data_IF_005511027106
#
_entry.id   IF_005511027106
#
_cell.length_a   1.000
_cell.length_b   1.000
_cell.length_c   1.000
_cell.angle_alpha   90.00
_cell.angle_beta   90.00
_cell.angle_gamma   90.00
#
_symmetry.space_group_name_H-M   'P 1'
#
loop_
_entity.id
_entity.type
_entity.pdbx_description
1 polymer ?
#
# COMPACT_ATOMS: atom_id res chain seq x y z
N UNK A 1 -11.66 18.71 -2.86
CA UNK A 1 -10.26 18.16 -3.24
C UNK A 1 -10.82 16.65 -3.45
N UNK A 2 -9.48 15.85 -3.52
CA UNK A 2 -9.66 14.34 -3.52
C UNK A 2 -8.29 13.66 -2.64
N UNK A 3 -8.53 13.07 -1.98
CA UNK A 3 -7.62 12.07 -0.90
C UNK A 3 -7.71 11.03 -1.62
N UNK A 4 -6.00 10.24 -1.43
CA UNK A 4 -5.92 9.22 -1.71
C UNK A 4 -5.02 8.77 -0.53
N UNK A 5 -5.08 7.41 0.67
CA UNK A 5 -4.34 7.45 1.88
C UNK A 5 -4.17 5.85 1.87
N UNK A 6 -3.32 5.51 2.23
CA UNK A 6 -3.05 3.72 2.40
C UNK A 6 -2.25 3.52 3.62
N UNK A 7 -2.82 2.64 5.09
CA UNK A 7 -2.33 2.33 6.10
C UNK A 7 -1.83 0.95 5.92
N UNK A 8 -0.34 0.71 5.63
CA UNK A 8 0.55 -0.46 5.53
C UNK A 8 -0.14 -1.11 6.84
N UNK A 9 -0.45 -2.58 6.74
CA UNK A 9 -0.57 -3.70 7.64
C UNK A 9 0.78 -4.46 7.89
N UNK A 10 2.11 -4.79 8.63
CA UNK A 10 3.18 -5.66 8.52
C UNK A 10 3.37 -5.67 9.71
N UNK A 11 4.65 -6.40 10.09
CA UNK A 11 5.07 -6.76 10.84
C UNK A 11 6.15 -5.73 11.62
N UNK A 12 6.18 -5.72 12.71
CA UNK A 12 7.01 -4.00 13.28
C UNK A 12 8.60 -3.70 13.12
N UNK A 13 8.91 -5.09 13.16
CA UNK A 13 10.23 -5.32 12.54
C UNK A 13 10.57 -4.97 10.99
N UNK A 14 9.41 -4.70 10.11
CA UNK A 14 9.92 -3.83 9.05
C UNK A 14 9.51 -2.65 9.01
N UNK A 15 9.62 -2.24 9.91
CA UNK A 15 9.66 -0.23 10.40
C UNK A 15 10.66 0.13 9.89
N UNK A 16 11.68 0.22 9.36
CA UNK A 16 12.94 0.84 8.68
C UNK A 16 12.13 1.37 7.48
N UNK A 17 11.90 2.17 7.39
CA UNK A 17 11.26 3.07 6.26
C UNK A 17 11.60 3.71 5.31
N UNK A 18 11.73 4.26 4.12
CA UNK A 18 12.15 5.46 3.30
C UNK A 18 11.30 5.83 2.33
N UNK A 19 11.36 6.86 1.78
CA UNK A 19 10.20 7.45 0.89
C UNK A 19 11.54 8.10 -0.20
N UNK A 20 11.08 7.12 -1.67
CA UNK A 20 12.01 6.96 -2.66
C UNK A 20 11.12 8.04 -3.73
N UNK A 21 11.92 8.76 -4.46
CA UNK A 21 12.05 9.68 -5.54
C UNK A 21 13.02 9.29 -6.78
N UNK A 22 12.51 8.39 -7.62
CA UNK A 22 12.83 8.02 -8.78
C UNK A 22 12.15 8.80 -10.22
N UNK A 23 13.42 9.10 -10.83
CA UNK A 23 13.30 9.90 -12.31
C UNK A 23 14.08 9.44 -12.90
N UNK A 24 13.54 8.42 -14.20
CA UNK A 24 14.42 7.63 -14.79
C UNK A 24 14.24 7.76 -16.18
N UNK A 25 14.64 8.70 -17.53
CA UNK A 25 14.67 8.81 -18.73
C UNK A 25 14.83 7.71 -19.40
N UNK A 26 14.11 6.76 -18.85
CA UNK A 26 13.37 5.51 -19.80
C UNK A 26 12.96 5.71 -20.83
N UNK A 27 13.19 4.91 -22.01
CA UNK A 27 12.05 5.09 -23.45
C UNK A 27 11.25 3.74 -23.14
N UNK A 28 9.95 4.03 -23.61
CA UNK A 28 9.05 2.53 -24.01
C UNK A 28 9.55 1.88 -24.57
N UNK A 29 10.30 1.16 -25.42
CA UNK A 29 11.53 0.38 -26.23
C UNK A 29 12.42 0.83 -26.83
N UNK A 30 13.25 -0.09 -26.70
CA UNK A 30 14.88 0.00 -27.08
C UNK A 30 15.14 0.94 -28.16
N UNK A 31 13.95 1.06 -29.42
CA UNK A 31 13.99 1.33 -30.60
C UNK A 31 13.24 2.79 -30.53
N UNK A 32 13.02 3.50 -29.51
CA UNK A 32 12.48 4.82 -29.69
C UNK A 32 13.33 5.53 -28.79
N UNK A 33 14.12 6.11 -29.00
CA UNK A 33 15.35 6.96 -28.86
C UNK A 33 14.85 8.26 -28.70
N UNK A 34 13.69 9.17 -28.64
CA UNK A 34 13.72 10.90 -29.04
C UNK A 34 13.20 10.71 -27.70
N UNK A 35 13.46 12.05 -26.85
CA UNK A 35 12.67 12.57 -25.97
C UNK A 35 11.32 12.69 -25.33
N UNK A 36 10.47 12.37 -26.75
CA UNK A 36 8.58 12.02 -26.70
C UNK A 36 8.35 11.01 -26.29
N UNK A 37 9.37 9.60 -26.42
CA UNK A 37 8.99 8.64 -25.97
C UNK A 37 9.54 8.08 -24.89
N UNK A 38 9.81 9.50 -24.06
CA UNK A 38 10.17 8.46 -22.49
C UNK A 38 8.69 8.15 -21.89
N UNK A 39 9.21 7.02 -20.95
CA UNK A 39 8.25 6.43 -20.74
C UNK A 39 7.16 7.40 -19.63
N UNK A 40 5.63 7.36 -20.03
CA UNK A 40 4.72 8.03 -19.06
C UNK A 40 5.25 8.58 -17.39
N UNK A 41 5.42 6.98 -17.19
CA UNK A 41 5.68 6.93 -15.51
C UNK A 41 7.15 7.50 -14.86
N UNK A 42 8.07 8.16 -16.11
CA UNK A 42 9.20 8.51 -15.78
C UNK A 42 10.01 9.10 -14.37
N UNK A 43 9.04 9.62 -13.68
CA UNK A 43 8.78 10.32 -12.46
C UNK A 43 7.81 9.11 -11.26
N UNK A 44 8.41 8.60 -10.28
CA UNK A 44 7.73 7.94 -9.04
C UNK A 44 7.65 8.23 -8.08
N UNK A 45 7.21 8.47 -7.32
CA UNK A 45 7.35 9.04 -5.92
C UNK A 45 6.32 8.00 -5.04
N UNK A 46 7.11 7.36 -4.05
CA UNK A 46 6.12 5.94 -3.35
C UNK A 46 6.54 5.64 -1.99
N UNK A 47 6.02 5.35 -0.95
CA UNK A 47 7.26 4.22 0.51
C UNK A 47 7.33 3.46 -0.21
N UNK A 48 8.61 3.08 1.03
CA UNK A 48 9.09 1.61 0.58
C UNK A 48 10.22 1.19 1.84
N UNK A 49 11.03 0.31 1.57
CA UNK A 49 11.86 0.14 2.83
C UNK A 49 13.20 0.01 2.29
N UNK A 50 14.54 -0.26 2.81
CA UNK A 50 15.63 -0.21 1.98
C UNK A 50 15.96 -1.37 1.38
N UNK A 51 16.38 -1.27 0.40
CA UNK A 51 17.00 -2.65 -0.40
C UNK A 51 15.87 -2.81 -1.55
N UNK A 52 14.46 -2.58 -0.99
CA UNK A 52 13.47 -2.88 -1.70
C UNK A 52 13.21 -1.99 -3.12
N UNK A 53 13.38 -1.80 -4.56
CA UNK A 53 13.39 -1.02 -5.66
C UNK A 53 11.84 -0.61 -5.97
N UNK A 54 10.72 -1.16 -5.11
CA UNK A 54 9.48 -0.93 -5.11
C UNK A 54 8.99 -0.66 -4.02
N UNK A 55 7.71 -0.20 -4.02
CA UNK A 55 7.09 -0.30 -2.54
C UNK A 55 6.44 -1.60 -2.24
N UNK A 56 6.61 -1.97 -0.91
CA UNK A 56 6.13 -2.93 -0.47
C UNK A 56 4.91 -3.06 0.17
N UNK A 57 4.12 -1.94 -0.11
CA UNK A 57 2.93 -1.28 0.82
C UNK A 57 1.69 -1.75 0.32
N UNK A 58 1.19 -1.30 -1.12
CA UNK A 58 1.60 -0.19 -1.86
C UNK A 58 1.38 0.74 -1.91
N UNK A 59 1.71 1.82 -2.64
CA UNK A 59 1.63 3.38 -2.34
C UNK A 59 2.69 4.57 -3.76
N UNK A 60 1.80 4.70 -4.74
CA UNK A 60 2.53 5.04 -5.97
C UNK A 60 2.07 6.47 -6.00
N UNK A 61 3.14 7.22 -6.72
CA UNK A 61 2.35 8.68 -7.18
C UNK A 61 2.95 8.79 -8.36
N UNK A 62 2.77 9.18 -9.91
CA UNK A 62 3.43 9.01 -10.99
C UNK A 62 3.46 10.15 -11.80
N UNK A 63 4.50 10.34 -12.57
CA UNK A 63 4.01 11.61 -13.62
C UNK A 63 3.28 11.07 -14.69
N UNK A 64 2.84 10.07 -14.68
CA UNK A 64 1.60 9.78 -15.91
C UNK A 64 0.60 10.49 -15.50
N UNK A 65 0.36 11.18 -14.25
CA UNK A 65 -1.12 11.72 -13.49
C UNK A 65 -1.44 10.55 -12.47
N UNK A 66 -1.26 9.08 -12.16
CA UNK A 66 -1.55 8.12 -11.17
C UNK A 66 -1.23 8.49 -9.99
N UNK A 67 -2.21 8.07 -8.85
CA UNK A 67 -1.90 7.38 -7.84
C UNK A 67 -2.27 5.85 -7.68
N UNK A 68 -1.78 5.12 -7.12
CA UNK A 68 -1.97 3.64 -7.06
C UNK A 68 -1.78 3.37 -5.58
N UNK A 69 -2.27 2.51 -5.37
CA UNK A 69 -2.07 1.71 -4.06
C UNK A 69 -3.40 0.25 -3.99
N UNK A 70 -3.19 -0.47 -3.01
CA UNK A 70 -3.89 -1.85 -2.95
C UNK A 70 -3.78 -1.91 -1.38
N UNK A 71 -4.90 -3.42 -1.46
CA UNK A 71 -4.76 -4.04 0.38
C UNK A 71 -4.80 -5.30 -0.54
N UNK A 72 -3.99 -6.32 0.02
CA UNK A 72 -3.50 -7.85 -0.40
C UNK A 72 -4.79 -8.52 0.00
N UNK A 73 -5.84 -9.33 -0.80
CA UNK A 73 -6.56 -10.32 -0.76
C UNK A 73 -6.15 -11.29 -0.33
N UNK A 74 -7.44 -12.37 0.69
CA UNK A 74 -7.17 -13.78 1.17
C UNK A 74 -7.10 -14.78 0.08
N UNK A 75 -6.98 -15.26 -0.02
CA UNK A 75 -6.81 -16.58 -0.85
C UNK A 75 -6.84 -17.93 0.02
N UNK A 76 -7.62 -18.98 0.37
CA UNK A 76 -7.67 -19.75 1.21
C UNK A 76 -8.12 -20.75 0.20
N UNK A 77 -8.35 -20.51 -1.08
CA UNK A 77 -8.54 -21.71 -2.02
C UNK A 77 -7.31 -22.20 -2.41
N UNK A 78 -7.27 -23.81 -2.28
CA UNK A 78 -5.89 -24.34 -2.41
C UNK A 78 -5.69 -24.66 -3.81
N UNK A 79 -6.92 -25.03 -4.68
CA UNK A 79 -6.68 -25.29 -5.73
C UNK A 79 -6.15 -24.47 -6.64
N UNK A 80 -6.68 -23.10 -6.55
CA UNK A 80 -5.82 -22.07 -6.89
C UNK A 80 -4.35 -21.76 -7.24
N UNK A 81 -4.08 -22.50 -6.12
CA UNK A 81 -1.96 -22.50 -6.08
C UNK A 81 -1.31 -22.85 -6.73
N UNK A 82 -2.58 -24.68 -7.41
CA UNK A 82 -2.02 -25.23 -9.02
C UNK A 82 -1.56 -24.09 -10.12
N UNK A 83 -2.10 -23.23 -10.18
CA UNK A 83 -2.14 -22.30 -11.05
C UNK A 83 -0.99 -21.31 -10.95
N UNK A 84 -0.08 -21.58 -9.78
CA UNK A 84 0.89 -20.73 -9.62
C UNK A 84 2.41 -21.46 -9.84
N UNK A 85 2.67 -21.28 -11.54
CA UNK A 85 3.86 -21.35 -12.35
C UNK A 85 4.75 -20.89 -12.42
N UNK A 86 6.27 -21.41 -12.23
CA UNK A 86 7.34 -20.77 -13.03
C UNK A 86 6.83 -19.82 -14.06
N UNK A 87 6.48 -20.20 -15.31
CA UNK A 87 6.08 -20.48 -16.79
C UNK A 87 4.66 -19.36 -16.41
N UNK A 88 3.96 -19.03 -15.32
CA UNK A 88 2.95 -18.25 -15.03
C UNK A 88 2.84 -16.43 -15.49
N UNK A 89 4.61 -16.38 -15.48
CA UNK A 89 4.50 -14.79 -15.57
C UNK A 89 5.59 -14.52 -14.81
N UNK A 90 5.71 -13.29 -14.74
CA UNK A 90 6.57 -12.63 -13.68
C UNK A 90 5.97 -12.42 -12.82
N UNK A 91 6.62 -12.33 -11.40
CA UNK A 91 6.11 -11.89 -10.21
C UNK A 91 5.11 -10.53 -10.30
N UNK A 92 3.97 -10.19 -9.36
CA UNK A 92 3.22 -9.24 -9.39
C UNK A 92 3.94 -7.92 -9.13
N UNK A 93 5.03 -7.99 -8.37
CA UNK A 93 5.94 -6.22 -8.36
C UNK A 93 6.61 -5.87 -9.57
N UNK A 94 6.93 -7.37 -10.66
CA UNK A 94 7.56 -6.66 -11.48
C UNK A 94 6.83 -6.43 -12.85
N UNK A 95 5.33 -6.86 -12.73
CA UNK A 95 4.36 -6.25 -13.79
C UNK A 95 3.61 -5.16 -13.56
N UNK A 96 3.64 -4.72 -11.82
CA UNK A 96 3.26 -3.60 -11.44
C UNK A 96 4.24 -2.57 -11.84
N UNK A 97 5.58 -2.73 -11.70
CA UNK A 97 6.40 -1.72 -12.38
C UNK A 97 6.24 -0.74 -13.12
N UNK A 98 6.35 -2.21 -14.40
CA UNK A 98 6.20 -2.25 -15.70
C UNK A 98 5.10 -1.12 -16.05
N UNK A 99 4.17 -1.56 -15.06
CA UNK A 99 2.75 -1.20 -15.52
C UNK A 99 2.46 0.20 -15.17
N UNK A 100 2.93 0.46 -14.04
CA UNK A 100 3.66 1.92 -12.99
C UNK A 100 4.24 3.04 -13.88
N UNK A 101 5.27 2.21 -14.92
CA UNK A 101 5.86 3.21 -16.22
C UNK A 101 5.29 3.60 -17.15
N UNK A 102 4.63 2.67 -17.90
CA UNK A 102 4.62 2.49 -19.33
C UNK A 102 2.76 3.03 -19.36
N UNK A 103 1.99 3.30 -18.26
CA UNK A 103 0.27 3.59 -18.59
C UNK A 103 0.57 4.84 -18.40
N UNK A 104 -0.33 5.48 -19.36
CA UNK A 104 -1.09 6.71 -19.43
C UNK A 104 -2.48 6.84 -18.53
N UNK A 105 -3.15 5.89 -18.63
CA UNK A 105 -4.83 6.12 -17.79
C UNK A 105 -4.31 5.07 -16.69
N UNK A 106 -5.66 5.05 -15.81
CA UNK A 106 -6.14 3.44 -15.30
C UNK A 106 -6.35 2.48 -15.93
N UNK A 107 -6.94 2.40 -16.71
CA UNK A 107 -7.78 1.59 -17.75
C UNK A 107 -6.67 0.76 -18.58
N UNK A 108 -5.61 1.32 -18.70
CA UNK A 108 -4.22 0.99 -19.22
C UNK A 108 -3.07 0.25 -18.01
N UNK A 109 -3.18 1.07 -17.00
CA UNK A 109 -2.67 0.13 -15.95
C UNK A 109 -3.36 -1.19 -16.35
N UNK A 110 -4.17 -1.36 -15.34
CA UNK A 110 -4.95 -2.71 -15.26
C UNK A 110 -4.78 -3.31 -16.43
N UNK A 111 -4.84 -3.33 -17.96
CA UNK A 111 -4.35 -4.03 -19.11
C UNK A 111 -3.30 -4.37 -19.31
N UNK A 112 -2.01 -3.48 -18.47
CA UNK A 112 -0.55 -3.83 -18.45
C UNK A 112 -0.37 -5.14 -17.69
N UNK A 113 -0.68 -4.78 -16.00
CA UNK A 113 -0.62 -5.94 -15.00
C UNK A 113 -1.48 -7.23 -15.59
N UNK A 114 -2.51 -6.87 -16.19
CA UNK A 114 -3.24 -8.21 -16.19
C UNK A 114 -2.38 -9.02 -17.11
N UNK A 115 -1.77 -8.74 -18.23
CA UNK A 115 -1.46 -9.49 -19.43
C UNK A 115 -0.47 -10.71 -18.93
N UNK A 116 0.12 -10.69 -17.99
CA UNK A 116 1.31 -11.88 -17.29
C UNK A 116 1.12 -11.80 -16.09
N UNK A 117 -0.60 -12.69 -15.90
CA UNK A 117 -0.92 -13.11 -14.14
C UNK A 117 0.01 -13.91 -13.72
N UNK A 118 0.80 -13.49 -12.70
CA UNK A 118 1.77 -14.60 -12.04
C UNK A 118 0.89 -15.50 -10.86
N UNK A 119 -0.24 -14.65 -10.28
CA UNK A 119 -0.73 -14.97 -9.35
C UNK A 119 -0.45 -15.20 -8.00
N UNK A 120 0.31 -14.28 -7.89
CA UNK A 120 1.37 -13.71 -6.52
C UNK A 120 0.79 -12.58 -5.70
N UNK A 121 1.00 -12.18 -4.76
CA UNK A 121 0.51 -11.03 -4.14
C UNK A 121 -0.86 -10.29 -4.59
N UNK A 122 -1.55 -11.31 -4.44
CA UNK A 122 -3.41 -11.39 -4.74
C UNK A 122 -3.42 -9.70 -3.91
N UNK A 123 -4.11 -8.88 -4.67
CA UNK A 123 -4.61 -7.51 -3.98
C UNK A 123 -5.95 -7.11 -4.42
N UNK A 124 -6.66 -6.05 -4.30
CA UNK A 124 -7.75 -5.04 -4.53
C UNK A 124 -6.54 -3.61 -4.71
N UNK A 125 -6.45 -3.78 -6.10
CA UNK A 125 -5.77 -2.85 -6.62
C UNK A 125 -7.02 -1.59 -6.75
N UNK A 126 -6.59 0.07 -6.55
CA UNK A 126 -6.66 1.04 -7.02
C UNK A 126 -5.99 1.98 -7.56
N UNK A 127 -6.68 3.13 -8.72
CA UNK A 127 -5.86 3.86 -9.84
C UNK A 127 -6.45 4.48 -9.62
N UNK A 128 -6.15 6.14 -9.07
CA UNK A 128 -7.17 7.29 -9.40
C UNK A 128 -6.04 7.94 -10.27
N UNK A 129 -6.81 8.57 -11.16
CA UNK A 129 -6.14 9.43 -12.36
C UNK A 129 -6.45 10.48 -12.06
N UNK A 130 -5.39 11.72 -11.37
CA UNK A 130 -5.69 12.79 -11.17
C UNK A 130 -5.78 14.07 -12.51
N UNK A 131 -5.47 13.63 -13.29
CA UNK A 131 -5.76 14.48 -14.61
C UNK A 131 -7.19 14.11 -15.18
N UNK A 132 -7.98 13.77 -14.41
CA UNK A 132 -9.67 13.59 -14.80
C UNK A 132 -10.24 14.44 -13.47
N UNK A 133 -9.74 14.41 -12.49
CA UNK A 133 -10.15 15.32 -11.42
C UNK A 133 -9.79 16.98 -11.60
N UNK A 134 -11.02 17.34 -11.13
CA UNK A 134 -10.76 19.00 -11.58
C UNK A 134 -11.80 19.73 -10.26
N UNK A 135 -11.54 20.70 -8.95
CA UNK A 135 -12.14 20.92 -8.07
C UNK A 135 -13.28 21.56 -8.10
N UNK A 136 -14.39 20.78 -6.95
CA UNK A 136 -15.44 21.80 -7.67
C UNK A 136 -16.15 21.58 -8.61
N UNK A 137 -15.53 20.16 -9.53
CA UNK A 137 -16.29 19.60 -10.58
C UNK A 137 -17.12 18.27 -10.18
N UNK A 138 -18.39 17.61 -10.76
CA UNK A 138 -18.57 16.03 -10.29
C UNK A 138 -17.16 15.08 -10.47
N UNK A 139 -17.31 14.21 -10.15
CA UNK A 139 -15.87 13.02 -10.71
C UNK A 139 -16.18 12.48 -12.01
N UNK A 140 -15.14 12.24 -13.11
CA UNK A 140 -15.73 12.29 -14.50
C UNK A 140 -15.30 10.68 -14.32
N UNK A 141 -16.09 9.95 -15.32
CA UNK A 141 -16.11 8.81 -15.33
C UNK A 141 -14.76 8.15 -15.83
N UNK A 142 -14.06 7.18 -15.59
CA UNK A 142 -12.28 6.54 -15.63
C UNK A 142 -11.48 7.49 -14.48
N UNK A 143 -12.20 8.10 -13.32
CA UNK A 143 -11.46 8.63 -12.48
C UNK A 143 -10.61 7.92 -11.31
N UNK A 144 -11.40 6.52 -11.12
CA UNK A 144 -11.18 6.01 -10.10
C UNK A 144 -11.55 4.78 -10.79
N UNK A 145 -10.60 3.42 -10.63
CA UNK A 145 -10.29 2.10 -11.12
C UNK A 145 -10.40 1.30 -10.03
N UNK A 146 -10.98 0.20 -9.97
CA UNK A 146 -10.31 -1.19 -8.93
C UNK A 146 -9.74 -2.26 -9.60
N UNK A 147 -8.99 -2.99 -9.48
CA UNK A 147 -8.79 -4.40 -10.24
C UNK A 147 -8.89 -5.12 -8.71
N UNK A 148 -9.22 -6.50 -9.50
CA UNK A 148 -8.71 -7.75 -8.23
C UNK A 148 -8.29 -8.54 -8.75
N UNK A 149 -6.92 -9.44 -8.37
CA UNK A 149 -6.36 -10.41 -8.85
C UNK A 149 -5.94 -11.66 -7.80
N UNK A 150 -6.51 -12.85 -8.45
CA UNK A 150 -6.15 -14.33 -8.09
C UNK A 150 -5.16 -15.03 -9.24
N UNK A 151 -4.89 -16.19 -8.64
CA UNK A 151 -4.15 -16.98 -9.63
C UNK A 151 -5.56 -17.31 -10.84
N UNK A 152 -5.38 -17.72 -12.12
CA UNK A 152 -5.87 -17.52 -13.41
C UNK A 152 -7.09 -16.71 -13.45
N UNK A 153 -7.18 -15.38 -12.47
CA UNK A 153 -8.72 -15.23 -12.54
C UNK A 153 -8.32 -13.41 -12.18
N UNK A 154 -8.78 -12.64 -13.08
CA UNK A 154 -8.83 -11.04 -13.27
C UNK A 154 -10.27 -10.54 -13.45
N UNK A 155 -10.18 -9.19 -12.11
CA UNK A 155 -11.55 -8.48 -12.46
C UNK A 155 -11.02 -6.89 -12.46
N UNK A 156 -11.70 -6.16 -12.96
CA UNK A 156 -11.82 -4.61 -13.02
C UNK A 156 -12.70 -3.75 -13.10
N UNK A 157 -13.15 -2.64 -12.77
CA UNK A 157 -14.22 -1.75 -12.90
C UNK A 157 -13.95 -0.26 -13.01
N UNK A 158 -14.86 0.46 -13.64
CA UNK A 158 -14.70 2.05 -13.55
C UNK A 158 -15.46 2.22 -12.51
N UNK A 159 -14.96 2.61 -10.87
CA UNK A 159 -16.18 2.71 -9.74
C UNK A 159 -16.20 4.09 -9.35
N UNK A 160 -15.61 5.34 -10.56
CA UNK A 160 -16.03 6.66 -10.56
C UNK A 160 -17.44 7.33 -10.17
N UNK A 161 -18.38 6.19 -10.46
CA UNK A 161 -19.93 6.63 -10.19
C UNK A 161 -19.78 6.55 -8.88
N UNK A 162 -19.74 5.31 -8.18
CA UNK A 162 -19.71 4.81 -6.86
C UNK A 162 -18.51 6.01 -5.89
N UNK A 163 -17.83 6.22 -6.08
CA UNK A 163 -16.82 7.68 -5.85
C UNK A 163 -17.62 8.54 -5.96
N UNK A 164 -18.17 9.58 -7.11
CA UNK A 164 -19.04 10.28 -7.03
C UNK A 164 -20.52 10.31 -5.85
N UNK A 165 -21.67 9.37 -5.96
CA UNK A 165 -22.53 9.07 -5.49
C UNK A 165 -22.16 9.19 -3.99
N UNK A 166 -21.42 7.99 -3.34
CA UNK A 166 -21.11 7.66 -2.09
C UNK A 166 -20.07 8.87 -1.30
N UNK A 167 -19.20 9.59 -2.25
CA UNK A 167 -18.39 10.35 -1.45
C UNK A 167 -17.24 9.53 -1.50
N UNK A 168 -16.88 8.35 -1.45
CA UNK A 168 -15.87 7.71 -0.57
C UNK A 168 -15.68 6.24 -1.60
N UNK A 169 -14.36 5.72 -1.62
CA UNK A 169 -14.42 4.56 -1.80
C UNK A 169 -13.22 3.73 -0.75
N UNK A 170 -13.59 2.57 -0.01
CA UNK A 170 -12.63 1.89 0.74
C UNK A 170 -11.89 0.78 0.83
N UNK A 171 -10.98 -0.10 0.63
CA UNK A 171 -9.98 -1.23 0.60
C UNK A 171 -9.67 -1.72 2.09
N UNK A 172 -10.09 -3.04 2.19
CA UNK A 172 -9.81 -3.65 3.18
C UNK A 172 -9.47 -5.22 3.79
N UNK A 173 -8.58 -5.39 2.60
CA UNK A 173 -8.91 -6.62 2.49
C UNK A 173 -9.49 -8.12 1.87
N UNK A 174 -11.00 -7.57 1.84
CA UNK A 174 -11.78 -8.26 1.19
C UNK A 174 -12.10 -8.20 -0.51
N UNK A 175 -11.93 -9.11 -0.74
CA UNK A 175 -12.80 -8.95 -2.43
C UNK A 175 -14.37 -8.57 -2.50
N UNK A 176 -14.16 -7.32 -3.19
CA UNK A 176 -15.31 -6.92 -3.89
C UNK A 176 -16.18 -7.36 -4.81
N UNK A 177 -15.21 -7.88 -5.82
CA UNK A 177 -16.52 -8.39 -6.70
C UNK A 177 -16.44 -9.87 -6.21
N UNK A 178 -18.15 -10.18 -6.68
CA UNK A 178 -18.66 -11.60 -5.82
C UNK A 178 -18.42 -13.04 -6.50
N UNK A 179 -17.84 -12.66 -7.98
CA UNK A 179 -17.23 -14.12 -8.36
C UNK A 179 -15.80 -14.14 -7.69
N UNK A 180 -14.66 -13.06 -7.13
CA UNK A 180 -13.66 -12.85 -6.75
C UNK A 180 -13.69 -13.57 -5.06
N UNK A 181 -14.58 -13.29 -4.60
CA UNK A 181 -14.71 -13.18 -3.13
C UNK A 181 -15.46 -14.92 -2.88
N UNK A 182 -16.46 -15.26 -3.97
CA UNK A 182 -17.25 -16.75 -3.88
C UNK A 182 -15.53 -17.61 -4.11
N UNK A 183 -14.36 -17.53 -5.21
CA UNK A 183 -13.63 -18.81 -5.30
C UNK A 183 -12.36 -18.49 -4.11
N UNK A 184 -12.45 -17.74 -3.52
CA UNK A 184 -11.47 -17.30 -2.50
C UNK A 184 -11.89 -18.52 -0.74
N UNK A 185 -12.88 -19.26 -1.41
CA UNK A 185 -13.07 -20.04 0.08
C UNK A 185 -13.25 -18.81 1.60
N UNK A 186 -13.40 -17.54 1.10
CA UNK A 186 -14.46 -17.30 2.37
C UNK A 186 -15.31 -17.67 2.89
N UNK A 187 -16.59 -18.08 2.26
CA UNK A 187 -17.99 -18.47 2.48
C UNK A 187 -18.00 -18.98 3.64
N UNK A 188 -16.62 -20.30 3.83
CA UNK A 188 -16.94 -21.18 4.97
C UNK A 188 -16.47 -20.36 6.04
N UNK A 189 -15.65 -19.59 6.03
CA UNK A 189 -15.22 -18.36 7.25
C UNK A 189 -15.93 -17.86 7.49
N UNK A 190 -17.04 -16.89 6.86
CA UNK A 190 -18.50 -16.01 7.37
C UNK A 190 -19.18 -17.22 7.91
N UNK A 191 -19.76 -18.13 7.84
CA UNK A 191 -20.24 -19.28 8.34
C UNK A 191 -19.38 -19.64 9.97
N UNK A 192 -18.16 -19.77 9.80
CA UNK A 192 -17.72 -20.01 11.14
C UNK A 192 -17.06 -18.92 12.06
N UNK A 193 -16.59 -18.00 11.40
CA UNK A 193 -16.85 -16.64 12.02
C UNK A 193 -17.60 -15.09 11.86
N UNK A 194 -18.66 -15.26 10.81
CA UNK A 194 -19.52 -14.34 11.04
C UNK A 194 -18.65 -13.15 10.04
N UNK A 195 -19.29 -11.87 10.31
CA UNK A 195 -19.16 -10.81 9.66
C UNK A 195 -17.67 -10.06 9.36
N UNK A 196 -16.51 -10.75 10.04
CA UNK A 196 -15.55 -10.56 9.94
C UNK A 196 -14.95 -10.48 8.82
N UNK A 197 -15.42 -11.40 7.81
CA UNK A 197 -15.12 -12.38 6.90
C UNK A 197 -15.97 -11.32 5.34
N UNK A 198 -17.22 -10.98 6.13
CA UNK A 198 -17.70 -10.18 5.06
C UNK A 198 -17.54 -8.99 4.46
N UNK A 199 -17.35 -8.47 3.19
CA UNK A 199 -17.26 -7.37 2.49
C UNK A 199 -18.10 -5.96 3.33
N UNK A 200 -19.56 -6.34 3.12
CA UNK A 200 -20.03 -5.41 3.88
C UNK A 200 -19.95 -5.15 5.22
N UNK A 201 -19.72 -6.15 6.26
CA UNK A 201 -19.83 -6.33 7.67
C UNK A 201 -18.69 -6.19 8.70
N UNK A 202 -17.51 -5.92 7.98
CA UNK A 202 -16.63 -6.44 8.45
C UNK A 202 -16.47 -4.82 9.08
N UNK A 203 -15.26 -5.39 10.38
CA UNK A 203 -15.01 -4.19 11.59
C UNK A 203 -14.88 -2.47 10.66
N UNK A 204 -13.95 -2.95 9.40
CA UNK A 204 -13.42 -1.69 9.16
C UNK A 204 -14.35 -1.31 8.05
N UNK A 205 -15.20 -2.16 7.28
CA UNK A 205 -15.86 -0.91 6.42
C UNK A 205 -17.10 -0.83 7.09
N UNK A 206 -17.63 -0.84 8.03
CA UNK A 206 -18.52 -0.57 8.96
C UNK A 206 -18.01 0.55 9.72
N UNK A 207 -16.48 0.97 10.16
CA UNK A 207 -15.87 1.70 10.23
C UNK A 207 -15.95 3.11 9.35
N UNK A 208 -15.21 2.61 8.19
CA UNK A 208 -15.29 3.46 7.18
C UNK A 208 -17.03 4.34 6.54
N UNK A 209 -17.60 3.00 6.83
CA UNK A 209 -19.21 3.53 6.19
C UNK A 209 -19.69 4.75 7.47
N UNK A 210 -19.22 4.66 8.73
CA UNK A 210 -19.58 5.24 10.10
C UNK A 210 -18.88 6.85 9.45
N UNK A 211 -17.67 6.75 9.31
CA UNK A 211 -16.85 7.84 9.83
C UNK A 211 -15.99 8.37 8.31
N UNK A 212 -16.26 7.84 7.03
CA UNK A 212 -16.00 9.00 5.78
C UNK A 212 -16.39 10.26 5.73
N UNK A 213 -17.29 10.47 6.05
CA UNK A 213 -18.09 11.55 6.00
C UNK A 213 -17.00 12.42 6.98
N UNK A 214 -16.39 12.69 7.80
CA UNK A 214 -15.59 13.32 8.62
C UNK A 214 -14.64 13.94 8.03
N UNK A 215 -14.34 13.02 7.56
CA UNK A 215 -12.75 13.16 6.48
C UNK A 215 -13.13 14.98 5.77
N UNK A 216 -12.54 15.73 6.02
CA UNK A 216 -12.54 17.37 5.64
C UNK A 216 -11.38 17.83 4.98
N UNK A 217 -10.24 17.39 5.61
CA UNK A 217 -9.19 17.82 5.14
C UNK A 217 -8.20 16.40 5.25
N UNK A 218 -6.68 17.10 5.00
CA UNK A 218 -5.47 16.44 5.21
C UNK A 218 -5.33 15.68 6.79
N UNK A 219 -5.55 16.79 7.58
CA UNK A 219 -5.48 16.03 9.24
C UNK A 219 -6.60 15.01 9.61
N UNK A 220 -7.86 15.43 9.47
CA UNK A 220 -9.19 14.24 9.70
C UNK A 220 -9.00 13.27 8.43
N UNK A 221 -8.09 13.26 7.56
CA UNK A 221 -7.86 12.07 6.25
C UNK A 221 -7.00 11.37 7.39
N UNK A 222 -6.13 11.61 7.59
CA UNK A 222 -4.45 10.78 8.65
C UNK A 222 -5.66 10.50 10.02
N UNK A 223 -6.03 11.15 10.72
CA UNK A 223 -6.73 10.57 12.31
C UNK A 223 -7.60 9.55 11.61
N UNK A 224 -8.52 9.39 10.53
CA UNK A 224 -9.32 8.41 10.05
C UNK A 224 -8.27 7.14 9.74
N UNK A 225 -7.31 7.15 8.97
CA UNK A 225 -6.42 6.44 8.57
C UNK A 225 -5.38 5.54 9.62
N UNK A 226 -5.18 6.09 10.86
CA UNK A 226 -4.77 6.32 12.03
C UNK A 226 -5.95 5.28 13.12
N UNK A 227 -7.17 5.18 12.81
CA UNK A 227 -8.21 5.44 13.85
C UNK A 227 -8.11 4.03 14.53
N UNK A 228 -8.13 3.78 15.94
CA UNK A 228 -8.05 2.47 16.49
C UNK A 228 -8.58 3.35 18.33
N UNK A 229 -9.73 3.31 18.02
CA UNK A 229 -10.37 3.34 20.12
C UNK A 229 -10.85 2.13 20.64
N UNK A 230 -10.25 0.95 19.74
CA UNK A 230 -10.84 -0.34 20.16
C UNK A 230 -11.54 -0.87 21.67
N UNK A 231 -11.32 0.10 22.80
CA UNK A 231 -11.89 -0.14 23.64
C UNK A 231 -13.10 0.72 24.00
N UNK A 232 -13.53 1.45 23.37
CA UNK A 232 -14.44 2.53 23.16
C UNK A 232 -15.38 2.47 22.32
N UNK A 233 -14.80 2.26 21.23
CA UNK A 233 -15.37 1.83 19.73
C UNK A 233 -16.39 0.62 19.74
N UNK A 234 -17.73 0.96 19.72
CA UNK A 234 -18.36 -0.60 19.95
C UNK A 234 -18.30 -1.25 18.58
N UNK A 235 -17.82 -0.67 17.40
CA UNK A 235 -17.65 -1.76 16.47
C UNK A 235 -16.42 -2.62 16.21
N UNK A 236 -15.66 -2.56 17.22
CA UNK A 236 -14.22 -3.17 17.27
C UNK A 236 -14.86 -4.29 18.38
N UNK A 237 -16.04 -4.92 19.36
CA UNK A 237 -16.21 -5.55 20.05
C UNK A 237 -16.47 -6.70 19.22
N UNK A 238 -16.23 -7.72 20.44
CA UNK A 238 -16.53 -9.42 19.72
C UNK A 238 -16.83 -10.26 20.50
N UNK A 239 -17.47 -11.08 20.43
CA UNK A 239 -18.04 -12.19 21.09
C UNK A 239 -16.58 -12.75 21.57
N UNK A 240 -15.91 -12.30 22.50
CA UNK A 240 -14.49 -12.52 22.88
C UNK A 240 -14.64 -11.73 24.11
N UNK A 241 -12.94 -12.32 25.00
CA UNK A 241 -12.52 -11.72 26.54
C UNK A 241 -11.02 -11.26 25.89
N UNK A 242 -10.93 -9.84 26.56
CA UNK A 242 -11.62 -9.13 26.94
C UNK A 242 -13.05 -8.92 25.46
N UNK A 243 -14.28 -8.32 26.15
CA UNK A 243 -15.10 -7.85 24.59
C UNK A 243 -14.50 -7.01 24.06
N UNK A 244 -13.41 -6.98 23.39
CA UNK A 244 -12.92 -5.99 21.98
C UNK A 244 -11.50 -6.34 22.39
N UNK A 245 -11.25 -5.92 20.64
CA UNK A 245 -10.27 -6.39 19.86
C UNK A 245 -9.41 -5.14 19.25
N UNK A 246 -8.13 -4.99 19.69
CA UNK A 246 -7.27 -4.09 18.93
C UNK A 246 -6.96 -4.58 17.28
N UNK A 247 -7.76 -5.28 16.86
CA UNK A 247 -7.28 -5.88 15.36
C UNK A 247 -8.65 -5.40 14.80
N UNK A 248 -9.97 -4.64 15.55
CA UNK A 248 -10.74 -4.35 14.55
C UNK A 248 -10.89 -3.05 14.71
N UNK A 249 -10.11 -2.46 14.02
CA UNK A 249 -9.90 -1.18 13.59
C UNK A 249 -9.22 -0.61 12.13
N UNK A 250 -9.23 0.69 11.75
CA UNK A 250 -8.51 0.96 10.58
C UNK A 250 -7.05 0.63 10.57
N UNK A 251 -6.39 1.09 11.84
CA UNK A 251 -5.02 0.71 12.55
C UNK A 251 -4.94 0.05 13.47
N UNK A 252 -4.91 -1.62 13.02
CA UNK A 252 -4.68 -2.07 13.99
C UNK A 252 -3.70 -2.14 14.83
N UNK A 253 -4.04 -2.59 15.98
CA UNK A 253 -2.59 -3.07 17.19
C UNK A 253 -2.42 -4.83 17.88
N UNK A 254 -2.14 -5.88 16.95
CA UNK A 254 -1.68 -6.73 17.76
C UNK A 254 -1.33 -7.07 19.03
N UNK A 255 -0.09 -5.99 19.08
CA UNK A 255 0.15 -5.83 20.32
C UNK A 255 -0.28 -5.33 21.19
N UNK A 256 -1.13 -4.97 21.23
CA UNK A 256 -2.40 -5.00 22.22
C UNK A 256 -3.37 -5.86 22.78
N UNK A 257 -3.08 -7.05 22.13
CA UNK A 257 -4.36 -8.32 22.28
C UNK A 257 -3.57 -8.69 23.81
N UNK A 258 -4.86 -9.04 24.53
CA UNK A 258 -4.51 -9.69 26.26
C UNK A 258 -3.61 -11.22 25.75
N UNK A 259 -2.26 -11.21 26.39
CA UNK A 259 -2.31 -12.50 26.02
C UNK A 259 -2.56 -13.50 26.71
N UNK A 260 -3.88 -13.51 27.32
CA UNK A 260 -4.76 -14.67 28.06
C UNK A 260 -6.05 -14.47 27.79
N UNK A 261 -6.15 -13.43 25.92
CA UNK A 261 -7.46 -13.46 26.15
C UNK A 261 -7.83 -14.16 25.03
N UNK A 262 -9.15 -14.92 25.05
CA UNK A 262 -9.74 -15.75 24.29
C UNK A 262 -10.63 -14.56 23.40
N UNK A 263 -10.14 -14.59 21.65
CA UNK A 263 -10.46 -14.33 20.76
C UNK A 263 -11.86 -15.05 19.86
N UNK A 264 -12.40 -14.23 18.97
CA UNK A 264 -13.67 -14.97 18.01
C UNK A 264 -12.78 -15.10 16.78
N UNK A 265 -11.64 -15.33 16.49
CA UNK A 265 -11.08 -15.60 15.09
C UNK A 265 -9.37 -15.98 15.66
N UNK A 266 -9.66 -17.37 15.91
CA UNK A 266 -8.27 -18.01 15.97
C UNK A 266 -6.83 -17.14 15.83
N UNK A 267 -7.11 -16.88 14.62
CA UNK A 267 -5.40 -16.24 14.35
C UNK A 267 -5.15 -15.33 14.94
N UNK A 268 -6.32 -14.47 16.01
CA UNK A 268 -5.73 -13.44 16.78
C UNK A 268 -4.86 -13.51 17.98
N UNK A 269 -3.87 -13.50 17.89
CA UNK A 269 -3.32 -13.80 18.99
C UNK A 269 -1.86 -12.27 19.31
N UNK A 270 -1.28 -12.07 20.35
CA UNK A 270 -0.69 -11.32 20.24
C UNK A 270 0.61 -11.44 19.70
N UNK A 271 1.19 -10.61 18.91
CA UNK A 271 2.29 -10.14 18.10
C UNK A 271 2.67 -8.57 17.47
N UNK A 272 4.22 -8.83 16.99
CA UNK A 272 4.09 -7.48 16.97
C UNK A 272 4.37 -7.09 15.20
N UNK A 273 2.54 -7.15 15.42
CA UNK A 273 1.78 -6.68 13.85
C UNK A 273 0.53 -5.31 13.90
N UNK A 274 1.05 -4.57 13.19
CA UNK A 274 -0.48 -3.67 13.27
C UNK A 274 -0.25 -2.87 11.65
N UNK A 275 -1.14 -1.69 11.68
CA UNK A 275 -1.05 -0.75 10.89
C UNK A 275 0.63 -0.10 11.49
N UNK A 276 1.60 0.51 10.56
CA UNK A 276 2.82 0.81 10.44
C UNK A 276 3.33 2.06 10.40
N UNK A 277 2.37 2.56 9.03
CA UNK A 277 2.41 3.87 8.72
C UNK A 277 0.63 4.54 8.50
N UNK A 278 1.00 5.89 7.85
CA UNK A 278 -0.26 6.18 6.82
C UNK A 278 0.55 7.02 5.78
N UNK A 279 0.06 6.81 4.08
CA UNK A 279 0.53 8.00 3.37
C UNK A 279 -0.61 8.48 3.02
N UNK A 280 -0.55 9.79 2.52
CA UNK A 280 -1.90 10.69 2.46
C UNK A 280 -1.35 11.56 1.17
N UNK A 281 -2.40 11.38 -0.19
CA UNK A 281 -2.02 12.96 -0.55
C UNK A 281 -3.10 13.12 -1.42
N UNK A 282 -3.07 14.55 -1.80
CA UNK A 282 -4.48 15.46 -2.36
C UNK A 282 -4.04 16.04 -3.83
N UNK A 283 -5.37 16.37 -4.34
CA UNK A 283 -4.71 17.42 -5.85
C UNK A 283 -3.80 17.80 -5.83
N UNK A 284 -3.43 19.10 -4.86
CA UNK A 284 -2.49 19.75 -4.36
C UNK A 284 -0.94 19.03 -4.38
N UNK A 285 -0.69 18.13 -3.31
CA UNK A 285 0.67 17.77 -2.86
C UNK A 285 1.41 16.73 -3.82
N UNK A 286 0.23 15.90 -4.79
CA UNK A 286 -0.03 15.11 -5.97
C UNK A 286 0.54 15.90 -7.37
N UNK A 287 0.66 17.68 -6.99
CA UNK A 287 0.86 17.79 -8.50
C UNK A 287 2.67 18.49 -8.32
N UNK A 288 3.21 17.82 -7.32
CA UNK A 288 4.41 18.12 -6.76
C UNK A 288 5.20 16.76 -6.65
N UNK A 289 4.17 15.49 -6.77
CA UNK A 289 4.49 14.43 -6.45
C UNK A 289 5.17 14.24 -4.89
N UNK A 290 4.38 14.62 -4.30
CA UNK A 290 4.29 14.71 -2.58
C UNK A 290 3.29 13.95 -1.85
N UNK A 291 3.60 13.56 -0.85
CA UNK A 291 2.65 12.84 0.35
C UNK A 291 2.92 13.13 1.51
N UNK A 292 2.54 13.33 2.53
CA UNK A 292 1.99 12.93 4.15
C UNK A 292 2.56 12.00 4.49
N UNK A 293 3.52 11.25 5.50
CA UNK A 293 4.00 10.39 5.76
C UNK A 293 3.88 10.23 7.61
N UNK A 294 3.13 9.26 7.94
CA UNK A 294 3.37 8.82 9.48
C UNK A 294 4.25 7.58 9.50
N UNK A 295 4.81 7.43 10.41
CA UNK A 295 5.92 6.02 10.33
C UNK A 295 5.44 5.44 11.87
N UNK A 296 5.14 4.39 11.77
CA UNK A 296 4.91 3.84 12.72
C UNK A 296 3.25 3.52 13.52
N UNK A 297 3.48 2.62 14.62
CA UNK A 297 1.84 2.12 15.39
C UNK A 297 0.61 3.42 15.61
N UNK A 298 -0.17 3.16 15.12
CA UNK A 298 -1.20 4.50 15.67
C UNK A 298 -1.03 4.37 17.36
N UNK A 299 -0.66 5.45 17.92
CA UNK A 299 -0.53 5.97 19.10
C UNK A 299 -2.23 7.11 19.29
N UNK A 300 -2.53 7.45 18.40
CA UNK A 300 -3.70 8.58 18.92
C UNK A 300 -4.65 8.44 19.59
N UNK A 301 -4.92 6.99 19.60
CA UNK A 301 -6.06 6.83 20.92
C UNK A 301 -5.57 5.76 21.67
N UNK A 302 -4.40 5.33 21.73
CA UNK A 302 -3.62 3.79 22.16
C UNK A 302 -2.27 4.33 23.00
N UNK A 303 -1.66 3.56 24.04
CA UNK A 303 0.16 4.06 23.95
C UNK A 303 0.81 3.54 22.87
N UNK A 304 1.48 4.46 22.82
CA UNK A 304 2.90 4.43 21.80
C UNK A 304 3.52 2.90 21.84
N UNK A 305 3.94 2.43 21.04
CA UNK A 305 4.23 1.26 20.91
C UNK A 305 6.30 1.40 21.26
N UNK A 306 6.55 0.99 21.80
CA UNK A 306 7.91 0.81 22.59
C UNK A 306 8.56 -0.84 22.88
N UNK A 307 9.77 -0.79 21.92
CA UNK A 307 10.16 -2.28 21.64
C UNK A 307 10.73 -2.22 23.14
N UNK A 308 11.34 -2.14 24.12
CA UNK A 308 11.98 -1.96 25.27
C UNK A 308 11.07 -2.79 26.56
N UNK A 309 9.92 -2.52 26.35
CA UNK A 309 8.58 -2.28 26.93
C UNK A 309 7.66 -3.49 26.37
N UNK A 310 7.59 -3.94 25.04
CA UNK A 310 6.69 -4.75 24.68
C UNK A 310 6.74 -6.22 24.95
N UNK A 311 7.51 -6.51 25.25
CA UNK A 311 7.79 -8.17 25.67
C UNK A 311 8.05 -8.26 24.42
N UNK A 312 8.43 -8.36 23.08
CA UNK A 312 8.79 -8.92 21.52
C UNK A 312 10.23 -9.06 21.57
N UNK A 313 10.58 -9.91 21.27
CA UNK A 313 12.22 -10.82 20.96
C UNK A 313 12.94 -10.24 19.03
N UNK A 314 11.48 -9.64 18.33
CA UNK A 314 11.90 -9.66 17.12
C UNK A 314 13.50 -8.74 17.18
N UNK A 315 13.72 -8.76 16.39
CA UNK A 315 15.79 -7.95 15.79
C UNK A 315 14.82 -6.87 15.03
N UNK A 316 15.05 -5.71 15.35
CA UNK A 316 14.94 -4.23 15.39
C UNK A 316 16.24 -3.19 15.14
N UNK A 317 17.26 -4.08 14.38
CA UNK A 317 18.27 -3.07 14.44
C UNK A 317 18.48 -2.01 13.93
N UNK A 318 18.57 -0.96 14.21
CA UNK A 318 18.21 0.53 13.35
C UNK A 318 16.96 1.18 13.98
N UNK A 319 16.03 0.77 14.75
CA UNK A 319 14.61 0.99 14.99
C UNK A 319 15.12 2.21 16.03
N UNK A 320 14.27 3.14 15.93
CA UNK A 320 13.89 4.02 17.28
C UNK A 320 13.29 2.80 18.72
N UNK A 321 13.41 3.42 19.77
CA UNK A 321 12.97 2.21 20.99
C UNK A 321 11.42 2.58 20.90
N UNK A 322 11.06 3.69 20.92
CA UNK A 322 9.53 4.40 21.10
C UNK A 322 9.12 5.07 20.06
N UNK A 323 8.15 4.62 19.32
CA UNK A 323 7.22 4.89 18.06
C UNK A 323 5.97 5.60 18.43
N UNK A 324 6.64 7.38 18.74
CA UNK A 324 6.08 8.26 18.49
C UNK A 324 6.37 9.78 17.63
N UNK A 325 6.15 9.00 16.61
CA UNK A 325 6.02 10.22 15.43
C UNK A 325 4.65 10.95 15.10
N UNK A 326 5.35 11.85 14.19
CA UNK A 326 3.85 12.94 13.76
C UNK A 326 3.26 12.50 12.37
N UNK A 327 3.36 13.33 11.43
CA UNK A 327 3.10 13.71 10.47
C UNK A 327 4.25 14.69 10.05
N UNK A 328 4.80 13.99 8.93
CA UNK A 328 5.83 14.72 8.01
C UNK A 328 5.44 14.99 6.58
N UNK A 329 5.42 15.84 5.93
CA UNK A 329 5.63 15.95 4.60
C UNK A 329 6.86 16.42 3.95
N UNK A 330 7.18 15.25 3.01
CA UNK A 330 8.40 15.39 2.80
C UNK A 330 8.49 16.42 1.28
N UNK A 331 8.90 17.54 1.61
CA UNK A 331 9.23 18.44 -0.24
C UNK A 331 10.15 18.06 -0.97
N UNK A 332 10.56 17.62 -2.09
CA UNK A 332 11.82 17.06 -2.77
C UNK A 332 12.40 18.77 -2.97
N UNK A 333 13.80 18.31 -3.10
CA UNK A 333 14.61 19.31 -3.52
C UNK A 333 14.65 19.35 -5.17
N UNK A 334 14.33 20.33 -6.02
CA UNK A 334 15.03 20.61 -7.28
C UNK A 334 16.19 19.21 -7.41
N UNK A 335 16.19 18.36 -8.13
CA UNK A 335 17.16 17.99 -8.99
C UNK A 335 18.25 19.20 -9.06
N UNK A 336 19.77 19.42 -8.60
CA UNK A 336 20.45 20.21 -9.41
C UNK A 336 21.15 19.33 -10.21
N UNK A 337 20.90 19.94 -11.88
CA UNK A 337 21.59 19.82 -12.71
C UNK A 337 22.94 19.46 -13.02
N UNK A 338 24.07 19.78 -11.58
CA UNK A 338 25.47 19.67 -11.42
C UNK A 338 25.43 17.72 -11.60
N UNK A 339 24.50 17.29 -10.90
CA UNK A 339 25.18 15.99 -11.14
C UNK A 339 25.46 15.11 -13.02
N UNK A 340 24.48 15.89 -13.73
CA UNK A 340 24.38 15.14 -14.64
C UNK A 340 25.91 15.64 -15.55
N UNK A 341 26.64 16.89 -15.04
CA UNK A 341 28.03 17.50 -15.57
C UNK A 341 28.88 16.12 -15.19
N UNK A 342 28.89 15.21 -14.04
CA UNK A 342 29.72 14.39 -14.04
C UNK A 342 29.72 12.89 -14.66
N UNK A 343 28.84 12.57 -15.52
CA UNK A 343 28.54 11.35 -16.20
C UNK A 343 28.53 11.88 -17.47
N UNK A 344 28.35 13.04 -18.16
CA UNK A 344 28.38 13.12 -19.89
C UNK A 344 29.85 13.82 -20.15
N UNK A 345 31.04 13.53 -19.09
CA UNK A 345 32.00 13.88 -19.76
C UNK A 345 33.18 13.18 -20.01
N UNK A 346 33.00 12.89 -21.43
CA UNK A 346 34.25 11.64 -22.15
C UNK A 346 35.50 12.75 -22.63
N UNK A 347 36.20 12.94 -21.11
CA UNK A 347 37.85 12.60 -21.38
C UNK A 347 38.58 13.20 -20.07
N UNK A 348 39.23 12.74 -19.97
CA UNK A 348 39.99 12.86 -18.87
C UNK A 348 40.15 13.70 -18.44
N UNK A 349 40.23 13.98 -16.73
CA UNK A 349 41.81 15.02 -15.81
C UNK A 349 41.31 14.81 -14.38
N UNK A 350 42.30 14.10 -13.75
CA UNK A 350 42.74 14.19 -12.36
C UNK A 350 41.64 13.80 -11.63
N UNK A 351 41.85 12.47 -11.10
CA UNK A 351 41.14 12.04 -9.43
C UNK A 351 41.81 13.15 -8.32
N UNK A 352 40.88 13.76 -7.36
CA UNK A 352 41.32 13.46 -5.90
C UNK A 352 40.59 12.49 -5.25
N UNK A 353 41.68 12.02 -4.48
CA UNK A 353 41.02 10.90 -3.38
C UNK A 353 40.11 9.94 -3.51
N UNK A 354 40.63 8.84 -3.58
CA UNK A 354 39.95 7.65 -3.26
C UNK A 354 39.09 7.05 -2.22
N UNK A 355 38.49 8.15 -1.66
CA UNK A 355 37.03 6.80 -0.57
C UNK A 355 37.05 5.98 -1.88
N UNK A 356 37.25 4.80 -0.48
CA UNK A 356 36.38 3.18 -1.03
C UNK A 356 34.92 3.69 -1.45
N UNK A 357 34.35 3.69 -2.29
CA UNK A 357 33.03 3.03 -1.92
C UNK A 357 32.79 1.67 -2.63
N UNK A 358 32.37 0.71 -2.11
CA UNK A 358 32.44 -0.20 -1.86
C UNK A 358 31.02 -0.37 -3.00
N UNK A 359 30.68 -1.04 -4.27
CA UNK A 359 29.98 -1.49 -4.89
C UNK A 359 29.09 -2.54 -4.36
N UNK A 360 28.64 -2.66 -3.65
CA UNK A 360 27.55 -4.04 -3.29
C UNK A 360 27.14 -4.47 -4.69
N UNK A 361 27.26 -5.24 -5.51
CA UNK A 361 26.67 -6.14 -6.44
C UNK A 361 25.45 -7.36 -5.24
N UNK A 362 24.30 -6.45 -4.77
CA UNK A 362 23.33 -7.46 -4.34
C UNK A 362 22.84 -8.45 -5.15
N UNK A 363 23.39 -9.71 -5.50
CA UNK A 363 22.24 -10.72 -6.05
C UNK A 363 21.78 -10.56 -4.84
N UNK A 364 20.24 -10.02 -5.01
CA UNK A 364 19.09 -10.50 -3.67
C UNK A 364 18.05 -11.69 -4.42
N UNK A 365 18.47 -12.85 -4.00
CA UNK A 365 17.43 -13.74 -3.86
C UNK A 365 16.12 -13.61 -3.04
N UNK A 366 14.94 -13.63 -3.28
CA UNK A 366 13.78 -12.83 -2.90
C UNK A 366 12.94 -14.06 -2.27
N UNK A 367 13.26 -14.73 -1.20
CA UNK A 367 12.37 -15.65 -0.88
C UNK A 367 11.24 -15.00 -0.51
N UNK A 368 10.76 -14.91 -1.12
CA UNK A 368 9.22 -14.86 -1.40
C UNK A 368 8.35 -15.61 -0.95
N UNK A 369 8.22 -16.45 0.53
CA UNK A 369 7.16 -17.63 1.08
C UNK A 369 7.72 -17.23 1.97
N UNK A 370 6.85 -16.72 3.13
CA UNK A 370 6.83 -16.82 4.90
C UNK A 370 6.78 -15.56 5.50
N UNK A 371 5.67 -15.44 5.06
CA UNK A 371 4.83 -14.22 6.13
C UNK A 371 3.55 -14.66 6.50
N UNK A 372 3.21 -15.58 6.58
CA UNK A 372 1.62 -15.65 7.05
C UNK A 372 1.25 -17.88 7.46
N UNK A 373 2.91 -17.88 8.16
CA UNK A 373 3.44 -19.16 9.23
C UNK A 373 4.09 -18.27 10.10
#
# INVERSE_FOLDING_TARGET
DVYIAHDTWFLYRGMLRIQKKYIFPWHITAQHTRPEDVVPGHTITMSSYAGKIVSWDNFYLTSAGLAITETSLVNDNAELWELVLPESGPFTFVNAAAATRLATSGLEWLRIIARENSGTCNSQILILDYKLFTPGRPIADGTLWIYEQLPGMTRHEDISRALRDKRYWASYNIAYFEDIFAITEQLPKVEKYGDYYTYENCPRAKIFRRDHAKVSDMESMIALMRYNDYKNDPLSRCNCTPPFNPTYAIAPRFDLLDPNGDYDIIEMYPRAVGGIDVKVTNYTLFSSMEFVGVSGPTWDDQPPFQWSTSGFNDSHVGHPDKWQFGPVHHTWEPLRLEWRQQWESPSGASQPSRTVHVALLCAVLSTALLQYL
#
